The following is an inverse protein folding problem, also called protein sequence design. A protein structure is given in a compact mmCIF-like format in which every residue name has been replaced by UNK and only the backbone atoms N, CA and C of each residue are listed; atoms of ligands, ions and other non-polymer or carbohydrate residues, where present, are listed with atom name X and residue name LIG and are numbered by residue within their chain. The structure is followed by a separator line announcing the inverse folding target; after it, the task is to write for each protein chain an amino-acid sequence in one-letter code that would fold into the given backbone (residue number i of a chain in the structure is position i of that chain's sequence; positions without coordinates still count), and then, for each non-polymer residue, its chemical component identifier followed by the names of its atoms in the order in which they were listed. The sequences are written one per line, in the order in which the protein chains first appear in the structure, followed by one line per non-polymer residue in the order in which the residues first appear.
data_IF_250915437595
#
_entry.id   IF_250915437595
#
_cell.length_a   1.000
_cell.length_b   1.000
_cell.length_c   1.000
_cell.angle_alpha   90.00
_cell.angle_beta   90.00
_cell.angle_gamma   90.00
#
_symmetry.space_group_name_H-M   'P 1'
#
loop_
_entity.id
_entity.type
_entity.pdbx_description
1 polymer ?
#
# COMPACT_ATOMS: atom_id res chain seq x y z
N UNK A 1 -2.04 -19.21 15.03
CA UNK A 1 -2.42 -19.17 13.91
C UNK A 1 -2.54 -18.06 12.52
N UNK A 2 -1.98 -18.48 11.55
CA UNK A 2 -1.80 -17.19 10.62
C UNK A 2 -2.91 -17.54 10.13
N UNK A 3 -3.77 -16.25 10.19
CA UNK A 3 -4.89 -15.77 9.74
C UNK A 3 -5.01 -15.09 8.37
N UNK A 4 -3.97 -15.22 7.38
CA UNK A 4 -3.68 -14.67 6.62
C UNK A 4 -2.89 -15.42 5.75
N UNK A 5 -3.35 -15.24 4.31
CA UNK A 5 -2.91 -16.09 3.19
C UNK A 5 -2.81 -15.16 1.81
N UNK A 6 -1.74 -14.64 1.43
CA UNK A 6 -1.38 -14.13 0.53
C UNK A 6 -1.70 -14.94 -0.94
N UNK A 7 -2.33 -14.74 -1.74
CA UNK A 7 -2.60 -15.27 -3.20
C UNK A 7 -1.37 -14.22 -4.51
N UNK A 8 -1.47 -14.56 -5.45
CA UNK A 8 -1.36 -13.98 -7.07
C UNK A 8 -2.00 -13.03 -7.22
N UNK A 9 -3.43 -12.70 -6.30
CA UNK A 9 -4.33 -11.81 -7.03
C UNK A 9 -4.93 -11.12 -5.95
N UNK A 10 -4.91 -11.56 -4.42
CA UNK A 10 -5.93 -11.41 -3.26
C UNK A 10 -5.23 -11.69 -1.87
N UNK A 11 -5.65 -11.07 -0.66
CA UNK A 11 -5.33 -11.61 0.96
C UNK A 11 -6.22 -11.97 0.59
N UNK A 12 -6.54 -13.24 1.40
CA UNK A 12 -7.39 -13.66 2.55
C UNK A 12 -7.01 -13.65 4.01
N UNK A 13 -8.00 -12.66 4.52
CA UNK A 13 -8.12 -13.24 6.31
C UNK A 13 -9.25 -13.86 6.33
N UNK A 14 -8.54 -14.64 7.75
CA UNK A 14 -9.61 -15.15 8.47
C UNK A 14 -9.90 -14.46 10.28
N UNK A 15 -11.31 -13.53 9.93
CA UNK A 15 -11.35 -13.28 11.01
C UNK A 15 -12.69 -13.85 11.62
N UNK A 16 -12.14 -14.64 12.61
CA UNK A 16 -13.16 -15.40 13.96
C UNK A 16 -13.65 -16.39 12.78
N UNK A 17 -14.92 -16.18 12.69
CA UNK A 17 -16.06 -16.33 11.82
C UNK A 17 -16.22 -16.37 10.22
N UNK A 18 -15.75 -15.31 10.18
CA UNK A 18 -15.34 -14.64 8.28
C UNK A 18 -13.94 -14.92 8.09
N UNK A 19 -14.37 -14.53 6.66
CA UNK A 19 -13.17 -15.02 5.84
C UNK A 19 -13.27 -13.88 4.64
N UNK A 20 -12.51 -12.83 4.43
CA UNK A 20 -12.47 -11.95 4.08
C UNK A 20 -11.45 -12.23 2.70
N UNK A 21 -11.79 -12.27 1.42
CA UNK A 21 -10.95 -12.05 0.58
C UNK A 21 -10.82 -10.87 0.23
N UNK A 22 -9.75 -10.19 -0.21
CA UNK A 22 -9.46 -8.67 -0.62
C UNK A 22 -8.55 -8.55 -1.75
N UNK A 23 -8.93 -8.43 -2.59
CA UNK A 23 -8.17 -8.22 -3.95
C UNK A 23 -7.30 -7.38 -3.60
N UNK A 24 -6.01 -7.19 -4.40
CA UNK A 24 -4.86 -6.06 -4.09
C UNK A 24 -5.52 -5.00 -4.77
N UNK A 25 -6.48 -4.89 -6.15
CA UNK A 25 -7.00 -3.71 -6.42
C UNK A 25 -7.90 -2.99 -5.41
N UNK A 26 -8.85 -3.78 -4.83
CA UNK A 26 -9.45 -2.91 -3.82
C UNK A 26 -8.39 -2.33 -2.62
N UNK A 27 -7.11 -2.35 -2.43
CA UNK A 27 -5.73 -1.98 -1.25
C UNK A 27 -5.77 -0.70 -1.22
N UNK A 28 -5.93 -0.09 -0.87
CA UNK A 28 -5.27 1.80 -1.09
C UNK A 28 -3.87 1.41 -0.76
N UNK A 29 -3.58 1.31 0.90
CA UNK A 29 -2.22 1.48 1.42
C UNK A 29 -1.77 0.00 2.36
N UNK A 30 -0.84 0.02 3.15
CA UNK A 30 -1.01 -0.77 4.32
C UNK A 30 0.39 0.58 5.59
N UNK A 31 -0.84 0.45 6.51
CA UNK A 31 0.38 1.65 7.50
C UNK A 31 0.24 1.00 9.17
N UNK A 32 0.90 1.31 9.54
CA UNK A 32 1.39 0.48 10.70
C UNK A 32 0.79 1.25 11.93
N UNK A 33 -0.19 0.97 12.65
CA UNK A 33 -0.37 1.20 13.81
C UNK A 33 -0.50 0.13 14.85
N UNK A 34 0.33 0.11 16.11
CA UNK A 34 1.27 -0.18 16.87
C UNK A 34 0.17 -1.43 17.70
N UNK A 35 -0.21 -2.54 18.15
CA UNK A 35 0.83 -3.51 17.40
C UNK A 35 0.38 -4.56 15.83
N UNK A 36 -0.07 -3.61 15.47
CA UNK A 36 -0.89 -3.87 14.21
C UNK A 36 -0.20 -3.28 13.24
N UNK A 37 -0.93 -4.08 11.84
CA UNK A 37 -0.90 -3.04 10.37
C UNK A 37 -2.10 -2.66 10.44
N UNK A 38 -2.47 -2.30 9.07
CA UNK A 38 -3.91 -1.53 8.84
C UNK A 38 -4.06 -1.52 7.38
N UNK A 39 -4.58 -2.37 6.72
CA UNK A 39 -4.96 -2.77 5.76
C UNK A 39 -6.13 -1.59 5.29
N UNK A 40 -5.65 -0.43 4.72
CA UNK A 40 -6.68 0.51 4.35
C UNK A 40 -7.59 0.40 2.83
N UNK A 41 -8.91 0.09 2.21
CA UNK A 41 -9.42 0.00 1.12
C UNK A 41 -10.00 1.26 0.48
N UNK A 42 -10.40 0.68 -0.68
CA UNK A 42 -11.23 1.74 -1.54
C UNK A 42 -12.24 2.27 -1.03
N UNK A 43 -13.37 1.65 0.21
CA UNK A 43 -14.62 1.62 0.71
C UNK A 43 -14.08 2.24 2.17
N UNK A 44 -12.87 2.79 2.70
CA UNK A 44 -12.17 2.93 3.34
C UNK A 44 -12.48 2.38 4.83
N UNK A 45 -12.76 0.95 4.59
CA UNK A 45 -12.45 -0.43 5.28
C UNK A 45 -10.94 -0.38 5.72
N UNK A 46 -10.99 -0.68 7.11
CA UNK A 46 -10.01 -0.83 7.89
C UNK A 46 -9.84 -2.61 8.39
N UNK A 47 -8.73 -3.38 8.19
CA UNK A 47 -8.70 -4.15 8.33
C UNK A 47 -6.85 -4.50 9.14
N UNK A 48 -7.11 -5.47 10.54
CA UNK A 48 -5.94 -5.40 11.09
C UNK A 48 -5.68 -6.88 11.12
N UNK A 49 -4.20 -6.80 10.99
CA UNK A 49 -3.05 -7.95 10.59
C UNK A 49 -2.00 -7.64 11.83
N UNK A 50 -1.62 -8.71 12.15
CA UNK A 50 -0.74 -9.00 13.09
C UNK A 50 0.64 -9.77 12.33
N UNK A 51 1.50 -8.26 11.22
CA UNK A 51 2.78 -9.15 10.83
C UNK A 51 3.63 -8.28 10.63
N UNK A 52 4.60 -8.22 10.46
CA UNK A 52 5.56 -7.09 10.38
C UNK A 52 5.48 -6.45 8.85
N UNK A 53 5.42 -5.31 8.62
CA UNK A 53 5.89 -4.39 7.54
C UNK A 53 6.57 -4.92 6.05
N UNK A 54 7.25 -5.50 7.05
CA UNK A 54 8.82 -5.88 5.91
C UNK A 54 8.08 -7.05 5.34
N UNK A 55 7.59 -7.97 6.30
CA UNK A 55 7.29 -9.21 5.76
C UNK A 55 6.16 -9.20 4.86
N UNK A 56 5.17 -8.32 4.70
CA UNK A 56 4.16 -7.87 3.80
C UNK A 56 4.10 -7.08 2.70
N UNK A 57 5.57 -6.49 3.01
CA UNK A 57 6.22 -6.28 1.69
C UNK A 57 6.83 -7.07 0.67
N UNK A 58 7.11 -7.98 1.31
CA UNK A 58 7.83 -9.14 0.33
C UNK A 58 6.68 -10.00 -0.26
N UNK A 59 5.36 -10.00 0.38
CA UNK A 59 4.86 -10.92 -0.40
C UNK A 59 3.35 -10.08 -1.64
N UNK A 60 4.01 -8.51 -1.46
CA UNK A 60 2.79 -7.97 -2.43
C UNK A 60 3.09 -7.70 -3.77
N UNK A 61 2.12 -7.83 -4.28
CA UNK A 61 2.32 -7.29 -5.92
C UNK A 61 3.73 -6.09 -6.06
N UNK A 62 4.44 -5.96 -7.76
CA UNK A 62 5.68 -5.06 -7.45
C UNK A 62 4.60 -3.52 -7.85
N UNK A 63 4.05 -3.42 -7.60
CA UNK A 63 3.05 -1.90 -7.33
C UNK A 63 2.71 -1.45 -6.29
N UNK A 64 2.47 -2.28 -5.09
CA UNK A 64 2.96 -1.88 -3.80
C UNK A 64 4.33 -1.39 -3.70
N UNK A 65 4.23 -0.35 -2.68
CA UNK A 65 5.72 0.32 -2.49
C UNK A 65 5.61 0.80 -1.26
N UNK A 66 7.00 0.87 -0.51
CA UNK A 66 7.27 1.11 0.70
C UNK A 66 7.32 2.92 0.75
N UNK A 67 6.51 3.37 1.05
CA UNK A 67 6.57 4.90 1.05
C UNK A 67 7.81 5.29 2.21
N UNK A 68 7.58 5.03 3.55
CA UNK A 68 7.94 5.27 4.80
C UNK A 68 8.42 4.06 5.48
N UNK A 69 9.03 4.57 6.30
CA UNK A 69 9.38 3.24 7.92
C UNK A 69 7.90 2.93 8.08
N UNK A 70 6.91 3.23 8.06
CA UNK A 70 5.45 2.77 8.34
C UNK A 70 4.49 2.52 7.48
N UNK A 71 4.71 2.64 6.33
CA UNK A 71 3.69 2.94 5.11
C UNK A 71 4.20 1.97 3.54
N UNK A 72 3.30 1.08 3.36
CA UNK A 72 3.46 0.62 1.89
C UNK A 72 2.07 1.46 1.63
N UNK A 73 1.77 1.60 0.27
CA UNK A 73 0.83 2.52 -0.72
C UNK A 73 0.87 1.81 -2.04
N UNK A 74 -0.31 1.11 -2.63
CA UNK A 74 -0.66 0.98 -3.80
C UNK A 74 -0.25 2.04 -5.12
N UNK A 75 0.52 1.89 -5.79
CA UNK A 75 1.11 3.23 -7.00
C UNK A 75 -0.07 3.02 -7.96
N UNK A 76 -0.90 2.29 -7.84
CA UNK A 76 -1.78 1.78 -9.39
C UNK A 76 -3.36 3.00 -8.43
N UNK A 77 -2.76 3.67 -7.28
CA UNK A 77 -4.22 5.06 -6.78
C UNK A 77 -3.60 6.01 -6.92
N UNK A 78 -1.68 5.99 -7.46
CA UNK A 78 -1.25 7.49 -7.10
C UNK A 78 -1.61 8.05 -8.52
N UNK A 79 -1.53 9.79 -8.32
CA UNK A 79 -1.97 10.26 -9.50
C UNK A 79 -0.75 11.82 -9.45
N UNK A 80 -0.11 12.12 -7.88
CA UNK A 80 0.12 13.17 -7.75
C UNK A 80 1.83 12.92 -6.93
N UNK A 81 3.11 12.99 -7.74
CA UNK A 81 4.26 13.14 -6.77
C UNK A 81 4.92 14.22 -6.98
N UNK A 82 5.19 14.94 -5.49
CA UNK A 82 5.69 16.49 -5.43
C UNK A 82 6.97 16.35 -4.68
N UNK A 83 7.40 17.51 -4.74
CA UNK A 83 8.53 18.17 -4.21
C UNK A 83 8.10 19.31 -3.19
N UNK A 84 7.78 19.49 -1.84
CA UNK A 84 7.98 20.61 -1.10
C UNK A 84 9.14 20.64 -0.33
N UNK A 85 9.50 21.95 -0.33
CA UNK A 85 10.56 22.18 0.95
C UNK A 85 11.78 21.12 1.34
N UNK A 86 12.21 20.38 -0.12
CA UNK A 86 12.73 19.25 0.48
C UNK A 86 12.33 18.08 0.63
N UNK A 87 10.93 18.05 0.76
CA UNK A 87 10.25 17.00 1.71
C UNK A 87 9.29 16.53 0.00
N UNK A 88 8.95 14.95 0.47
CA UNK A 88 8.66 14.04 -1.21
C UNK A 88 7.10 13.84 -0.55
N UNK A 89 6.18 14.01 -1.68
CA UNK A 89 4.99 13.76 -1.33
C UNK A 89 3.91 12.65 -2.45
N UNK A 90 3.59 11.70 -2.70
CA UNK A 90 2.33 11.40 -2.99
C UNK A 90 1.37 11.29 -2.59
N UNK A 91 0.39 11.52 -3.69
CA UNK A 91 -0.95 11.73 -3.22
C UNK A 91 -1.64 10.58 -4.06
N UNK A 92 -2.76 10.01 -3.24
CA UNK A 92 -3.58 8.81 -3.95
C UNK A 92 -5.07 9.02 -3.80
N UNK A 93 -5.61 8.99 -5.17
CA UNK A 93 -6.95 9.52 -5.71
C UNK A 93 -8.09 8.67 -5.09
N UNK A 94 -7.66 7.83 -3.65
CA UNK A 94 -9.32 7.49 -3.19
C UNK A 94 -8.45 8.05 -1.14
N UNK A 95 -7.31 8.88 -1.40
CA UNK A 95 -6.76 9.39 0.26
C UNK A 95 -7.15 11.15 0.58
N UNK A 96 -7.05 11.42 0.71
CA UNK A 96 -7.55 12.90 1.51
C UNK A 96 -6.16 13.90 1.47
N UNK A 97 -5.07 13.11 2.25
CA UNK A 97 -4.05 13.26 2.73
C UNK A 97 -2.84 12.71 1.65
N UNK A 98 -1.85 13.32 1.13
CA UNK A 98 -0.33 12.63 1.19
C UNK A 98 0.16 11.84 1.43
N UNK A 99 1.21 11.41 1.46
CA UNK A 99 1.75 10.53 1.70
C UNK A 99 3.31 10.71 1.78
N UNK A 100 4.00 11.38 2.88
CA UNK A 100 5.30 11.67 2.44
C UNK A 100 6.17 10.56 2.28
N UNK A 101 6.99 10.79 1.53
CA UNK A 101 8.15 9.47 1.04
C UNK A 101 9.39 9.97 1.54
N UNK A 102 10.03 8.35 2.48
CA UNK A 102 10.96 8.89 2.85
C UNK A 102 12.16 9.18 2.01
N UNK A 103 13.47 9.76 2.10
CA UNK A 103 14.33 9.72 1.49
C UNK A 103 15.21 8.63 0.60
N UNK A 104 15.19 7.60 1.12
CA UNK A 104 15.41 6.28 0.97
C UNK A 104 14.72 5.81 -0.15
N UNK A 105 13.17 5.74 -0.05
CA UNK A 105 12.13 4.91 -0.84
C UNK A 105 11.91 6.33 -2.00
N UNK A 106 12.57 7.44 -2.12
CA UNK A 106 12.11 8.35 -3.18
C UNK A 106 11.88 8.18 -4.00
N UNK A 107 13.09 7.48 -4.86
CA UNK A 107 13.91 6.70 -6.01
C UNK A 107 13.40 5.70 -6.83
N UNK A 108 12.62 4.90 -5.49
CA UNK A 108 12.33 3.86 -6.48
C UNK A 108 10.96 3.80 -6.76
N UNK A 109 9.99 5.19 -5.58
CA UNK A 109 8.60 5.32 -5.73
C UNK A 109 8.78 6.00 -7.07
N UNK A 110 9.56 7.19 -7.59
CA UNK A 110 9.13 7.76 -8.90
C UNK A 110 9.62 6.83 -9.82
N UNK A 111 10.51 6.51 -10.55
CA UNK A 111 10.57 5.02 -11.02
C UNK A 111 9.56 4.36 -11.22
N UNK A 112 8.85 3.74 -10.58
CA UNK A 112 7.74 2.49 -10.45
C UNK A 112 6.65 3.62 -10.69
N UNK A 113 5.92 4.66 -10.57
CA UNK A 113 5.11 5.90 -10.85
C UNK A 113 5.46 5.76 -12.14
N UNK A 114 6.89 6.35 -12.76
CA UNK A 114 7.08 6.74 -14.33
C UNK A 114 6.62 5.13 -14.92
N UNK A 115 6.90 4.10 -14.62
CA UNK A 115 6.39 2.76 -15.17
C UNK A 115 5.01 2.71 -15.19
N UNK A 116 4.67 2.99 -14.11
CA UNK A 116 3.13 2.32 -14.18
C UNK A 116 2.10 3.35 -15.10
N UNK A 117 2.22 4.78 -15.26
CA UNK A 117 1.50 6.11 -15.66
C UNK A 117 2.28 5.78 -17.37
N UNK A 118 3.33 5.11 -17.96
CA UNK A 118 3.68 4.62 -19.33
C UNK A 118 2.60 3.84 -19.81
N UNK A 119 2.22 2.71 -19.01
CA UNK A 119 1.43 1.49 -19.10
C UNK A 119 0.09 1.96 -18.83
N UNK A 120 -0.56 2.73 -18.01
CA UNK A 120 -1.79 3.45 -18.21
C UNK A 120 -2.51 4.05 -19.36
N UNK A 121 -1.72 4.13 -20.25
CA UNK A 121 -1.92 5.01 -21.87
C UNK A 121 -1.69 3.78 -22.77
N UNK A 122 -1.79 2.44 -22.59
CA UNK A 122 -2.33 1.83 -23.42
C UNK A 122 -3.43 0.57 -23.50
#
# INVERSE_FOLDING_TARGET
MDNLIFTSESVILYERKRIHALKYEEIICITTDRPYLVITTVESLQMFIQMSLSKVGELLPDYFCLCNQSTIINLTYAYLYEEHNGHFFVSLSAMLEPFEVSRRCKRNIKNKMLYINKNRGL
#
